data_IF_858448936366
#
_entry.id   IF_858448936366
#
_cell.length_a   1.000
_cell.length_b   1.000
_cell.length_c   1.000
_cell.angle_alpha   90.00
_cell.angle_beta   90.00
_cell.angle_gamma   90.00
#
_symmetry.space_group_name_H-M   'P 1'
#
loop_
_entity.id
_entity.type
_entity.pdbx_description
1 polymer ?
#
# COMPACT_ATOMS: atom_id res chain seq x y z
N UNK A 1 -77.72 39.50 49.34
CA UNK A 1 -78.05 39.12 48.46
C UNK A 1 -77.30 39.76 47.27
N UNK A 2 -75.78 39.00 47.21
CA UNK A 2 -75.40 39.46 45.80
C UNK A 2 -76.28 39.45 44.60
N UNK A 3 -76.17 40.33 44.03
CA UNK A 3 -77.50 40.93 42.73
C UNK A 3 -77.06 39.40 42.11
N UNK A 4 -77.98 39.04 41.10
CA UNK A 4 -77.41 38.35 39.99
C UNK A 4 -76.49 38.65 38.73
N UNK A 5 -76.52 40.03 38.80
CA UNK A 5 -75.84 40.62 37.77
C UNK A 5 -74.22 41.06 38.48
N UNK A 6 -74.00 40.68 39.51
CA UNK A 6 -72.39 40.50 40.21
C UNK A 6 -71.72 39.27 40.20
N UNK A 7 -72.69 38.04 39.85
CA UNK A 7 -72.34 36.84 39.74
C UNK A 7 -72.16 36.51 37.91
N UNK A 8 -72.50 36.83 36.95
CA UNK A 8 -72.52 36.96 35.49
C UNK A 8 -71.18 37.97 35.25
N UNK A 9 -71.09 38.82 36.04
CA UNK A 9 -69.54 39.77 36.33
C UNK A 9 -68.36 38.96 36.67
N UNK A 10 -68.47 38.26 37.50
CA UNK A 10 -67.48 37.44 37.98
C UNK A 10 -67.11 36.52 37.32
N UNK A 11 -68.25 35.53 36.61
CA UNK A 11 -67.96 34.40 35.66
C UNK A 11 -67.45 34.69 34.49
N UNK A 12 -67.62 36.23 34.20
CA UNK A 12 -67.28 36.09 32.45
C UNK A 12 -65.53 37.08 33.06
N UNK A 13 -65.09 37.76 34.26
CA UNK A 13 -64.08 37.72 34.73
C UNK A 13 -62.93 36.51 34.51
N UNK A 14 -63.58 35.38 35.20
CA UNK A 14 -62.53 34.44 35.10
C UNK A 14 -62.53 33.75 33.92
N UNK A 15 -64.24 33.67 33.05
CA UNK A 15 -63.66 32.78 31.63
C UNK A 15 -62.69 33.80 30.43
N UNK A 16 -62.38 35.05 30.97
CA UNK A 16 -61.27 36.05 30.38
C UNK A 16 -60.07 35.30 30.61
N UNK A 17 -60.20 35.08 32.20
CA UNK A 17 -58.58 34.65 32.82
C UNK A 17 -58.10 33.74 32.31
N UNK A 18 -59.41 32.56 32.50
CA UNK A 18 -59.10 31.23 31.53
C UNK A 18 -58.05 31.28 29.97
N UNK A 19 -59.27 32.13 29.74
CA UNK A 19 -58.82 32.23 28.02
C UNK A 19 -57.99 32.75 28.08
N UNK A 20 -56.93 33.90 28.68
CA UNK A 20 -55.84 34.33 28.48
C UNK A 20 -54.65 33.79 29.61
N UNK A 21 -54.79 33.09 30.20
CA UNK A 21 -54.32 31.51 30.70
C UNK A 21 -54.04 30.68 29.72
N UNK A 22 -54.50 30.25 29.09
CA UNK A 22 -54.48 29.11 27.95
C UNK A 22 -53.99 29.69 26.78
N UNK A 23 -54.21 31.06 26.41
CA UNK A 23 -53.38 31.89 25.05
C UNK A 23 -52.12 31.93 25.39
N UNK A 24 -51.59 32.49 26.80
CA UNK A 24 -50.33 32.49 27.16
C UNK A 24 -49.32 31.49 27.68
N UNK A 25 -50.09 30.01 27.72
CA UNK A 25 -49.58 28.61 27.66
C UNK A 25 -49.13 28.11 26.34
N UNK A 26 -49.70 28.08 25.76
CA UNK A 26 -50.10 28.16 24.15
C UNK A 26 -48.85 29.01 23.16
N UNK A 27 -48.41 30.49 23.77
CA UNK A 27 -47.87 31.08 23.10
C UNK A 27 -46.07 30.28 23.92
N UNK A 28 -46.11 30.17 24.77
CA UNK A 28 -45.17 29.79 25.88
C UNK A 28 -44.74 28.13 24.89
N UNK A 29 -45.46 27.41 24.84
CA UNK A 29 -45.15 26.13 24.70
C UNK A 29 -44.68 26.32 22.95
N UNK A 30 -45.58 27.20 21.98
CA UNK A 30 -45.21 27.50 20.78
C UNK A 30 -43.94 27.67 20.22
N UNK A 31 -43.35 28.52 21.21
CA UNK A 31 -41.71 29.04 21.46
C UNK A 31 -40.96 28.06 21.92
N UNK A 32 -40.94 27.55 22.49
CA UNK A 32 -40.11 26.07 22.88
C UNK A 32 -40.01 25.19 21.86
N UNK A 33 -41.72 24.45 21.44
CA UNK A 33 -41.29 23.98 20.24
C UNK A 33 -40.04 24.74 19.12
N UNK A 34 -40.43 25.62 18.83
CA UNK A 34 -40.08 26.80 17.79
C UNK A 34 -38.04 26.23 18.23
N UNK A 35 -37.83 26.96 19.64
CA UNK A 35 -36.60 26.49 19.84
C UNK A 35 -35.72 25.37 19.39
N UNK A 36 -36.65 24.04 19.99
CA UNK A 36 -36.58 22.14 20.16
C UNK A 36 -35.89 22.37 18.85
N UNK A 37 -36.38 22.64 17.86
CA UNK A 37 -36.80 22.58 16.13
C UNK A 37 -35.46 22.75 15.75
N UNK A 38 -35.41 24.60 16.06
CA UNK A 38 -33.95 25.24 15.63
C UNK A 38 -32.98 24.63 16.26
N UNK A 39 -32.64 23.94 17.36
CA UNK A 39 -31.52 23.03 17.90
C UNK A 39 -31.32 21.79 17.48
N UNK A 40 -32.22 21.23 17.26
CA UNK A 40 -32.33 20.07 16.47
C UNK A 40 -31.60 20.28 14.88
N UNK A 41 -32.19 20.68 14.24
CA UNK A 41 -31.83 21.30 12.86
C UNK A 41 -30.67 21.84 12.80
N UNK A 42 -30.01 22.46 14.01
CA UNK A 42 -28.58 22.85 13.99
C UNK A 42 -27.97 21.78 14.32
N UNK A 43 -28.36 20.92 14.94
CA UNK A 43 -27.33 19.52 15.30
C UNK A 43 -27.28 18.46 14.30
N UNK A 44 -28.45 18.84 13.69
CA UNK A 44 -28.50 17.33 12.21
C UNK A 44 -27.68 18.28 11.28
N UNK A 45 -27.76 19.69 10.87
CA UNK A 45 -27.03 20.03 10.09
C UNK A 45 -25.50 19.84 10.33
N UNK A 46 -24.88 20.35 11.46
CA UNK A 46 -23.42 19.69 12.09
C UNK A 46 -22.81 18.66 11.52
N UNK A 47 -24.14 17.63 11.72
CA UNK A 47 -23.49 16.01 11.74
C UNK A 47 -23.36 15.74 10.83
N UNK A 48 -23.92 16.61 9.21
CA UNK A 48 -24.12 16.19 8.14
C UNK A 48 -22.60 16.89 7.68
N UNK A 49 -22.77 17.83 7.82
CA UNK A 49 -21.07 18.74 7.77
C UNK A 49 -19.83 17.68 8.37
N UNK A 50 -19.79 17.54 9.41
CA UNK A 50 -18.95 16.31 10.26
C UNK A 50 -18.71 14.99 8.94
N UNK A 51 -19.93 14.28 8.83
CA UNK A 51 -19.61 13.52 8.00
C UNK A 51 -19.35 13.78 6.68
N UNK A 52 -20.05 14.72 5.76
CA UNK A 52 -19.08 15.15 4.44
C UNK A 52 -17.81 15.18 4.73
N UNK A 53 -17.28 15.95 6.08
CA UNK A 53 -16.23 16.09 5.67
C UNK A 53 -15.22 14.68 5.85
N UNK A 54 -15.54 13.72 6.63
CA UNK A 54 -15.02 12.80 7.13
C UNK A 54 -14.71 11.98 5.88
N UNK A 55 -16.03 11.57 5.09
CA UNK A 55 -15.74 11.21 3.48
C UNK A 55 -14.85 11.84 2.41
N UNK A 56 -15.11 13.56 2.85
CA UNK A 56 -13.92 13.58 1.38
C UNK A 56 -12.63 12.85 1.92
N UNK A 57 -12.37 13.30 3.38
CA UNK A 57 -11.25 12.93 3.31
C UNK A 57 -10.58 11.30 3.40
N UNK A 58 -11.79 10.62 3.67
CA UNK A 58 -11.93 9.20 3.32
C UNK A 58 -11.47 8.72 1.76
N UNK A 59 -12.50 9.39 1.15
CA UNK A 59 -12.49 9.48 -0.17
C UNK A 59 -10.55 9.83 -1.18
N UNK A 60 -10.52 11.03 -0.56
CA UNK A 60 -9.00 11.76 -1.15
C UNK A 60 -7.94 11.07 -0.15
N UNK A 61 -8.11 10.06 0.71
CA UNK A 61 -7.10 9.15 0.74
C UNK A 61 -7.50 8.25 0.03
N UNK A 62 -8.23 7.23 -0.75
CA UNK A 62 -8.20 6.04 -1.09
C UNK A 62 -7.97 6.55 -2.22
N UNK A 63 -8.56 7.44 -2.82
CA UNK A 63 -7.75 7.74 -4.83
C UNK A 63 -6.24 8.04 -4.69
N UNK A 64 -5.72 8.84 -3.35
CA UNK A 64 -3.82 9.08 -3.27
C UNK A 64 -3.51 7.73 -3.36
N UNK A 65 -3.72 6.57 -2.66
CA UNK A 65 -3.42 4.82 -2.32
C UNK A 65 -3.50 4.33 -3.64
N UNK A 66 -4.68 4.75 -4.36
CA UNK A 66 -4.75 4.36 -5.53
C UNK A 66 -4.27 4.11 -6.65
N UNK A 67 -3.74 5.63 -6.77
CA UNK A 67 -2.83 6.54 -7.44
C UNK A 67 -0.93 6.00 -7.42
N UNK A 68 -1.22 5.78 -5.83
CA UNK A 68 0.15 5.23 -5.14
C UNK A 68 0.45 4.26 -5.87
N UNK A 69 -0.27 3.36 -5.82
CA UNK A 69 -0.55 1.29 -6.29
C UNK A 69 -0.01 1.86 -7.88
N UNK A 70 -0.52 2.64 -8.27
CA UNK A 70 -0.53 2.38 -10.60
C UNK A 70 0.83 3.08 -10.30
N UNK A 71 1.36 4.04 -10.04
CA UNK A 71 2.56 4.36 -10.07
C UNK A 71 3.50 3.94 -9.91
N UNK A 72 3.81 2.61 -8.58
CA UNK A 72 4.64 1.36 -8.20
C UNK A 72 4.64 0.56 -9.17
N UNK A 73 3.17 -0.19 -9.35
CA UNK A 73 3.31 -0.91 -10.51
C UNK A 73 3.96 -0.61 -11.38
N UNK A 74 4.06 0.53 -12.47
CA UNK A 74 4.10 0.92 -13.69
C UNK A 74 5.86 1.35 -13.23
N UNK A 75 6.30 1.30 -12.12
CA UNK A 75 7.79 1.31 -11.58
C UNK A 75 8.29 0.08 -11.90
N UNK A 76 7.59 -0.88 -11.18
CA UNK A 76 7.89 -2.32 -11.61
C UNK A 76 7.69 -2.93 -12.50
N UNK A 77 7.16 -2.80 -13.28
CA UNK A 77 6.83 -3.28 -14.88
C UNK A 77 7.89 -2.78 -15.73
N UNK A 78 8.21 -1.32 -15.81
CA UNK A 78 9.67 -1.03 -15.95
C UNK A 78 10.56 -1.50 -16.15
N UNK A 79 11.02 -1.26 -14.86
CA UNK A 79 12.16 -2.28 -13.80
C UNK A 79 11.97 -3.42 -14.36
N UNK A 80 11.42 -4.27 -14.17
CA UNK A 80 11.28 -6.13 -14.75
C UNK A 80 11.74 -5.57 -16.36
N UNK A 81 11.36 -5.15 -17.73
CA UNK A 81 11.63 -5.18 -18.65
C UNK A 81 12.92 -4.41 -18.67
N UNK A 82 13.44 -4.05 -18.24
CA UNK A 82 15.07 -2.62 -17.94
C UNK A 82 15.84 -4.04 -17.87
N UNK A 83 15.62 -5.02 -16.29
CA UNK A 83 16.29 -5.76 -15.97
C UNK A 83 16.63 -7.20 -17.04
N UNK A 84 15.16 -7.52 -17.76
CA UNK A 84 15.32 -8.24 -18.74
C UNK A 84 16.33 -8.09 -20.07
N UNK A 85 16.04 -7.48 -20.08
CA UNK A 85 16.98 -6.62 -21.49
C UNK A 85 18.81 -6.64 -20.82
N UNK A 86 18.53 -6.02 -19.57
CA UNK A 86 20.12 -5.83 -19.07
C UNK A 86 20.61 -7.34 -18.86
N UNK A 87 19.90 -8.26 -18.42
CA UNK A 87 20.38 -9.61 -18.03
C UNK A 87 20.73 -10.31 -19.50
N UNK A 88 19.67 -10.17 -20.39
CA UNK A 88 20.12 -10.77 -22.04
C UNK A 88 21.33 -10.03 -22.64
N UNK A 89 21.45 -9.18 -21.98
CA UNK A 89 22.91 -8.31 -22.48
C UNK A 89 23.77 -8.53 -22.14
N UNK A 90 24.08 -8.96 -20.41
CA UNK A 90 24.82 -9.04 -19.40
C UNK A 90 25.88 -11.01 -19.80
N UNK A 91 24.41 -11.60 -20.15
CA UNK A 91 24.24 -13.18 -20.67
C UNK A 91 25.73 -13.10 -21.91
N UNK A 92 25.07 -12.51 -22.98
CA UNK A 92 26.15 -12.24 -24.46
C UNK A 92 27.21 -11.72 -24.59
N UNK A 93 27.80 -10.92 -22.90
CA UNK A 93 28.84 -10.29 -23.02
C UNK A 93 30.57 -10.83 -22.60
N UNK A 94 31.48 -10.07 -22.04
CA UNK A 94 32.50 -10.91 -22.18
C UNK A 94 32.69 -10.83 -20.65
N UNK A 95 31.70 -9.61 -19.77
CA UNK A 95 31.73 -9.68 -18.33
C UNK A 95 30.91 -11.18 -18.07
N UNK A 96 30.25 -11.07 -18.62
CA UNK A 96 29.59 -12.89 -18.21
C UNK A 96 30.74 -14.10 -17.80
N UNK A 97 31.41 -14.09 -18.79
CA UNK A 97 32.36 -15.25 -19.38
C UNK A 97 33.45 -14.91 -18.12
N UNK A 98 33.33 -13.73 -17.52
CA UNK A 98 34.74 -13.35 -16.53
C UNK A 98 33.89 -13.72 -14.97
N UNK A 99 32.92 -13.19 -14.75
CA UNK A 99 31.70 -13.68 -13.88
C UNK A 99 31.98 -15.08 -13.68
N UNK A 100 31.55 -16.09 -14.69
CA UNK A 100 31.82 -17.82 -14.65
C UNK A 100 33.31 -17.99 -14.08
N UNK A 101 34.01 -17.45 -14.69
CA UNK A 101 35.45 -17.93 -14.03
C UNK A 101 35.62 -17.35 -12.72
N UNK A 102 35.52 -16.33 -12.80
CA UNK A 102 35.88 -15.38 -11.32
C UNK A 102 34.84 -16.34 -10.09
N UNK A 103 33.61 -16.96 -10.21
CA UNK A 103 33.03 -17.92 -9.31
C UNK A 103 33.12 -19.23 -8.94
N UNK A 104 34.00 -19.83 -10.24
CA UNK A 104 34.71 -20.91 -9.62
C UNK A 104 35.78 -20.78 -9.48
N UNK A 105 36.57 -19.87 -9.68
CA UNK A 105 37.98 -19.44 -8.25
C UNK A 105 37.66 -19.10 -7.19
N UNK A 106 36.78 -18.27 -6.92
CA UNK A 106 35.85 -18.52 -5.47
C UNK A 106 35.33 -19.44 -5.00
N UNK A 107 34.99 -20.02 -5.75
CA UNK A 107 34.25 -21.87 -5.05
C UNK A 107 35.38 -22.26 -4.35
N UNK A 108 36.63 -22.57 -6.30
CA UNK A 108 37.52 -23.36 -5.58
C UNK A 108 38.63 -22.76 -4.16
N UNK A 109 38.68 -21.32 -3.85
CA UNK A 109 39.49 -20.79 -3.13
C UNK A 109 38.03 -21.18 -1.55
N UNK A 110 37.06 -21.06 -1.94
CA UNK A 110 36.81 -21.19 -0.18
C UNK A 110 36.53 -22.82 -0.04
N UNK A 111 36.32 -23.87 -1.12
CA UNK A 111 36.14 -25.08 -0.79
C UNK A 111 37.10 -25.87 -0.69
N UNK A 112 38.78 -25.67 -1.86
CA UNK A 112 39.71 -26.28 -1.92
C UNK A 112 39.34 -26.46 -3.55
N UNK A 113 40.53 -27.00 -3.65
CA UNK A 113 40.96 -27.79 -5.51
C UNK A 113 39.70 -28.62 -5.83
N UNK A 114 39.23 -29.28 -5.27
CA UNK A 114 38.77 -30.81 -5.56
C UNK A 114 37.19 -30.89 -5.43
N UNK A 115 36.69 -29.89 -6.35
CA UNK A 115 35.24 -29.82 -6.30
C UNK A 115 34.50 -30.21 -7.74
N UNK A 116 33.30 -29.76 -7.64
CA UNK A 116 32.24 -30.38 -8.83
C UNK A 116 31.62 -28.85 -9.41
N UNK A 117 31.79 -28.27 -10.45
CA UNK A 117 31.25 -27.05 -10.90
C UNK A 117 30.18 -27.79 -11.69
N UNK A 118 28.82 -27.12 -11.57
CA UNK A 118 27.45 -27.47 -12.03
C UNK A 118 27.10 -26.11 -12.88
N UNK A 119 27.11 -26.69 -14.13
CA UNK A 119 26.72 -25.25 -15.05
C UNK A 119 25.59 -25.30 -15.73
N UNK A 120 24.85 -24.50 -16.29
CA UNK A 120 23.47 -24.47 -17.31
C UNK A 120 24.69 -25.43 -18.92
N UNK A 121 23.84 -26.22 -19.62
CA UNK A 121 24.38 -27.34 -20.76
C UNK A 121 24.39 -25.78 -21.94
N UNK A 122 24.01 -24.54 -22.03
CA UNK A 122 24.05 -23.59 -23.11
C UNK A 122 25.37 -22.59 -22.02
N UNK A 123 25.97 -22.86 -21.46
CA UNK A 123 27.46 -22.03 -20.70
C UNK A 123 28.44 -23.09 -21.42
N UNK A 124 28.06 -24.05 -21.63
CA UNK A 124 29.38 -25.41 -21.95
C UNK A 124 30.23 -24.86 -22.80
N UNK A 125 30.05 -23.75 -23.79
CA UNK A 125 31.28 -23.37 -24.67
C UNK A 125 32.20 -21.78 -24.08
N UNK A 126 31.54 -21.39 -23.06
CA UNK A 126 31.42 -20.10 -22.33
C UNK A 126 33.38 -20.45 -21.64
N UNK A 127 33.15 -21.47 -20.73
CA UNK A 127 34.01 -21.93 -19.86
C UNK A 127 34.99 -23.37 -19.94
N UNK A 128 35.88 -23.84 -19.79
CA UNK A 128 35.97 -24.89 -19.81
C UNK A 128 36.82 -25.57 -18.86
N UNK A 129 36.40 -26.22 -17.54
CA UNK A 129 37.62 -26.36 -16.79
C UNK A 129 36.93 -27.54 -16.14
N UNK A 130 38.10 -28.52 -15.49
CA UNK A 130 38.04 -30.24 -14.82
C UNK A 130 36.64 -30.00 -13.91
N UNK A 131 35.99 -31.10 -14.09
CA UNK A 131 35.01 -31.28 -12.84
C UNK A 131 33.66 -30.82 -12.99
N UNK A 132 33.70 -30.20 -14.15
CA UNK A 132 31.93 -29.95 -14.56
C UNK A 132 31.16 -30.85 -14.96
N UNK A 133 29.67 -30.94 -14.28
CA UNK A 133 28.57 -31.50 -14.84
C UNK A 133 27.36 -30.78 -15.19
N UNK A 134 26.93 -30.70 -16.34
CA UNK A 134 25.84 -30.02 -16.86
C UNK A 134 24.44 -30.13 -16.52
N UNK A 135 24.42 -30.11 -15.09
CA UNK A 135 22.87 -30.02 -14.90
C UNK A 135 22.32 -28.66 -14.30
N UNK A 136 22.87 -28.30 -14.52
CA UNK A 136 21.77 -26.80 -13.45
C UNK A 136 21.01 -26.20 -14.66
N UNK A 137 20.08 -25.92 -13.87
CA UNK A 137 18.37 -25.24 -14.82
C UNK A 137 18.42 -23.77 -15.23
N UNK A 138 19.24 -22.68 -14.34
CA UNK A 138 19.72 -21.83 -14.08
C UNK A 138 20.85 -21.41 -14.85
N UNK A 139 20.78 -20.20 -14.94
CA UNK A 139 22.60 -19.47 -16.02
C UNK A 139 23.19 -19.37 -14.68
N UNK A 140 24.33 -19.38 -14.87
CA UNK A 140 25.58 -19.01 -13.59
C UNK A 140 26.32 -20.14 -13.18
N UNK A 141 26.79 -20.07 -12.42
CA UNK A 141 27.67 -21.87 -11.64
C UNK A 141 26.93 -21.67 -10.20
N UNK A 142 26.93 -22.67 -9.84
CA UNK A 142 27.23 -23.75 -8.69
C UNK A 142 28.50 -24.69 -7.98
N UNK A 143 28.85 -23.97 -6.78
CA UNK A 143 30.54 -25.27 -7.02
C UNK A 143 30.19 -25.75 -5.21
N UNK A 144 30.58 -27.05 -5.73
CA UNK A 144 30.11 -28.47 -4.99
C UNK A 144 31.30 -28.98 -4.48
N UNK A 145 31.60 -29.16 -3.17
CA UNK A 145 32.47 -29.68 -2.41
C UNK A 145 32.81 -31.25 -2.88
N UNK A 146 33.58 -32.29 -3.38
CA UNK A 146 33.71 -33.63 -3.90
C UNK A 146 33.06 -34.20 -2.91
N UNK A 147 32.82 -34.11 -1.58
CA UNK A 147 31.95 -35.18 -0.75
C UNK A 147 30.74 -34.54 -0.28
N UNK A 148 30.44 -34.13 -0.85
CA UNK A 148 28.87 -33.22 -1.45
C UNK A 148 28.24 -32.27 -0.26
N UNK A 149 29.22 -31.91 0.92
CA UNK A 149 29.11 -31.19 2.32
C UNK A 149 28.47 -29.62 2.14
N UNK A 150 28.95 -28.85 1.22
CA UNK A 150 29.32 -27.62 1.23
C UNK A 150 28.78 -27.62 -0.24
N UNK A 151 27.67 -26.40 -0.40
CA UNK A 151 27.57 -25.63 -1.69
C UNK A 151 27.78 -24.12 -2.07
N UNK A 152 28.42 -23.24 -2.92
CA UNK A 152 28.14 -22.53 -3.18
C UNK A 152 27.81 -21.83 -3.99
N UNK A 153 26.29 -20.96 -4.00
CA UNK A 153 25.72 -20.63 -4.67
C UNK A 153 26.25 -19.08 -5.82
N UNK A 154 26.31 -19.28 -6.87
CA UNK A 154 26.84 -18.44 -7.91
C UNK A 154 25.98 -18.60 -9.01
N UNK A 155 24.74 -18.88 -9.04
CA UNK A 155 23.84 -18.85 -9.83
C UNK A 155 23.36 -17.01 -10.64
N UNK A 156 22.75 -17.06 -11.78
CA UNK A 156 22.32 -15.80 -11.89
C UNK A 156 20.87 -15.42 -11.31
N UNK A 157 20.24 -16.43 -10.72
CA UNK A 157 19.52 -16.18 -10.00
C UNK A 157 19.35 -15.48 -7.95
N UNK A 158 20.52 -16.21 -7.39
CA UNK A 158 21.39 -15.70 -6.51
C UNK A 158 22.01 -14.61 -6.50
N UNK A 159 22.47 -13.89 -7.65
CA UNK A 159 23.45 -12.13 -8.04
C UNK A 159 22.22 -11.78 -7.94
N UNK A 160 21.08 -11.72 -8.68
CA UNK A 160 20.02 -11.09 -9.10
C UNK A 160 19.27 -10.63 -7.79
N UNK A 161 19.40 -11.72 -6.93
CA UNK A 161 18.44 -11.54 -5.98
C UNK A 161 19.17 -10.99 -4.89
N UNK A 162 20.59 -10.84 -4.54
CA UNK A 162 21.39 -10.55 -3.82
C UNK A 162 22.03 -8.61 -4.48
N UNK A 163 21.72 -8.65 -5.46
CA UNK A 163 21.80 -7.18 -6.16
C UNK A 163 20.27 -6.79 -6.18
N UNK A 164 18.80 -6.80 -6.10
CA UNK A 164 17.97 -6.92 -6.47
C UNK A 164 17.64 -5.31 -5.78
N UNK A 165 18.07 -5.11 -4.55
CA UNK A 165 17.70 -3.86 -4.25
C UNK A 165 18.53 -2.74 -4.39
N UNK A 166 20.02 -2.76 -5.13
CA UNK A 166 20.41 -1.94 -5.15
C UNK A 166 20.44 -1.95 -7.04
N UNK A 167 20.01 -2.49 -7.77
CA UNK A 167 19.91 -2.31 -9.00
C UNK A 167 18.33 -1.59 -9.00
N UNK A 168 17.71 -1.72 -8.25
CA UNK A 168 16.27 -1.18 -8.15
C UNK A 168 17.07 0.54 -8.30
N UNK A 169 17.22 0.62 -7.27
CA UNK A 169 17.57 1.87 -6.28
C UNK A 169 18.91 2.63 -7.29
N UNK A 170 19.70 2.06 -8.01
CA UNK A 170 20.14 2.71 -9.53
C UNK A 170 19.82 3.08 -10.20
N UNK A 171 18.56 1.85 -10.96
CA UNK A 171 17.64 2.67 -11.86
C UNK A 171 16.84 3.93 -11.98
N UNK A 172 16.47 3.44 -10.64
CA UNK A 172 15.30 4.68 -10.28
C UNK A 172 15.93 6.21 -10.42
N UNK A 173 17.18 6.05 -10.06
CA UNK A 173 18.12 7.09 -10.22
C UNK A 173 18.37 7.82 -11.42
N UNK A 174 18.79 6.83 -12.01
CA UNK A 174 19.17 7.42 -13.76
C UNK A 174 17.56 7.72 -14.04
N UNK A 175 16.82 6.67 -14.09
CA UNK A 175 15.44 7.43 -14.57
C UNK A 175 14.83 8.48 -14.01
N UNK A 176 15.33 9.61 -13.46
CA UNK A 176 14.57 9.73 -12.74
C UNK A 176 13.43 9.95 -11.73
N UNK A 177 13.07 8.93 -11.61
CA UNK A 177 11.82 7.65 -10.68
C UNK A 177 11.81 8.02 -9.16
#
# INVERSE_FOLDING_TARGET
MLLPQEIVKEAKAEAKAIVKEAEKEKEGSLKELEKELKKREEKELSSYEERLKERVVEETSKARLEAKRVVEKAKEELFAKALEEAVESFLNSAAYRDYLASSIEEGKRELGNDVVVHLNKEDQELISVDGIVYDLDDRGVVVESKDGKFVLDFSLSELLERKADSLKAAFFKEVNL
#
